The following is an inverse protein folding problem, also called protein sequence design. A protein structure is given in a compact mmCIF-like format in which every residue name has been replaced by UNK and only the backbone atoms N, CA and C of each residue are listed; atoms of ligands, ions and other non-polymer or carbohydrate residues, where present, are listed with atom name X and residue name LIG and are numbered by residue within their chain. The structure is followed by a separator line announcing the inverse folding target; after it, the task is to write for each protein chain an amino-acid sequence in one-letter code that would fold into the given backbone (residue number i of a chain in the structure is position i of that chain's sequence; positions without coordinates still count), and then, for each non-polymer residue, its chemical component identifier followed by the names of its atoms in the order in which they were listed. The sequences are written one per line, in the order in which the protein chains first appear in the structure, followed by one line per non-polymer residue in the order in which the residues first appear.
data_IF_148483307044
#
_entry.id   IF_148483307044
#
_cell.length_a   1.000
_cell.length_b   1.000
_cell.length_c   1.000
_cell.angle_alpha   90.00
_cell.angle_beta   90.00
_cell.angle_gamma   90.00
#
_symmetry.space_group_name_H-M   'P 1'
#
loop_
_entity.id
_entity.type
_entity.pdbx_description
1 polymer ?
#
# COMPACT_ATOMS: atom_id res chain seq x y z
N UNK A 1 -14.02 7.90 45.80
CA UNK A 1 -14.81 8.82 45.51
C UNK A 1 -14.85 9.11 44.10
N UNK A 2 -13.69 9.35 43.68
CA UNK A 2 -13.47 10.04 41.99
C UNK A 2 -14.26 9.14 40.93
N UNK A 3 -14.03 8.05 40.76
CA UNK A 3 -14.47 6.75 40.40
C UNK A 3 -15.99 6.62 40.03
N UNK A 4 -16.91 7.39 40.80
CA UNK A 4 -18.40 7.09 41.27
C UNK A 4 -18.97 8.03 40.04
N UNK A 5 -18.26 9.58 40.45
CA UNK A 5 -18.34 10.74 40.25
C UNK A 5 -18.39 10.76 38.59
N UNK A 6 -16.78 10.29 37.67
CA UNK A 6 -17.12 10.12 36.32
C UNK A 6 -18.10 9.40 36.10
N UNK A 7 -18.41 8.38 36.27
CA UNK A 7 -19.55 7.30 36.47
C UNK A 7 -20.91 7.85 35.87
N UNK A 8 -21.42 9.08 37.18
CA UNK A 8 -22.41 9.34 37.00
C UNK A 8 -22.54 10.71 35.88
N UNK A 9 -21.26 11.29 35.14
CA UNK A 9 -21.18 12.21 34.30
C UNK A 9 -21.19 11.52 33.05
N UNK A 10 -20.87 10.53 33.00
CA UNK A 10 -20.91 9.76 31.58
C UNK A 10 -22.29 9.75 31.39
N UNK A 11 -22.88 8.81 32.12
CA UNK A 11 -24.77 8.57 32.16
C UNK A 11 -25.04 9.58 31.81
N UNK A 12 -25.00 11.12 32.52
CA UNK A 12 -25.49 12.32 32.09
C UNK A 12 -25.36 12.58 30.90
N UNK A 13 -23.81 12.59 30.76
CA UNK A 13 -23.85 13.27 29.18
C UNK A 13 -24.44 12.03 27.96
N UNK A 14 -24.33 11.02 28.38
CA UNK A 14 -25.21 9.78 27.24
C UNK A 14 -26.73 10.62 26.96
N UNK A 15 -27.08 10.56 28.32
CA UNK A 15 -28.37 11.60 27.97
C UNK A 15 -28.86 12.91 27.25
N UNK A 16 -27.72 13.19 26.77
CA UNK A 16 -27.48 14.31 26.30
C UNK A 16 -27.28 15.84 26.79
N UNK A 17 -26.98 15.44 28.28
CA UNK A 17 -26.32 16.60 28.87
C UNK A 17 -25.19 17.19 28.88
N UNK A 18 -25.35 18.83 28.15
CA UNK A 18 -23.95 19.33 27.86
C UNK A 18 -22.93 19.94 28.56
N UNK A 19 -23.49 20.17 30.15
CA UNK A 19 -22.07 20.59 31.05
C UNK A 19 -21.67 19.08 31.33
N UNK A 20 -22.45 17.67 31.72
CA UNK A 20 -21.12 16.30 31.70
C UNK A 20 -20.24 16.07 29.94
N UNK A 21 -20.85 16.47 29.22
CA UNK A 21 -20.05 16.71 27.87
C UNK A 21 -18.87 17.43 28.04
N UNK A 22 -19.11 18.60 28.52
CA UNK A 22 -18.21 19.61 28.52
C UNK A 22 -17.11 18.88 29.42
N UNK A 23 -17.83 18.78 30.76
CA UNK A 23 -16.52 18.32 32.16
C UNK A 23 -15.98 17.20 31.45
N UNK A 24 -16.23 16.24 30.58
CA UNK A 24 -15.52 14.97 30.35
C UNK A 24 -14.56 15.43 29.26
N UNK A 25 -15.10 16.30 28.56
CA UNK A 25 -14.35 17.13 27.15
C UNK A 25 -12.84 17.35 28.06
N UNK A 26 -13.22 18.49 29.22
CA UNK A 26 -12.13 19.40 29.78
C UNK A 26 -11.05 18.52 30.48
N UNK A 27 -11.85 17.12 31.31
CA UNK A 27 -11.01 16.38 31.74
C UNK A 27 -9.91 15.26 30.97
N UNK A 28 -10.59 15.11 29.18
CA UNK A 28 -9.27 14.41 28.83
C UNK A 28 -8.59 15.41 27.68
N UNK A 29 -9.04 16.64 27.36
CA UNK A 29 -8.06 17.63 26.71
C UNK A 29 -6.87 17.53 26.76
N UNK A 30 -6.58 17.18 27.79
CA UNK A 30 -4.55 17.28 28.39
C UNK A 30 -4.54 16.19 27.61
N UNK A 31 -5.08 15.09 27.81
CA UNK A 31 -4.64 14.42 26.81
C UNK A 31 -4.46 13.83 25.42
N UNK A 32 -4.96 14.60 24.65
CA UNK A 32 -5.73 15.08 23.00
C UNK A 32 -4.11 15.85 23.02
N UNK A 33 -4.18 16.62 23.83
CA UNK A 33 -2.81 17.65 23.42
C UNK A 33 -1.51 16.97 23.23
N UNK A 34 -1.26 16.23 24.70
CA UNK A 34 0.22 15.18 24.30
C UNK A 34 0.08 14.12 23.28
N UNK A 35 -0.68 13.43 23.04
CA UNK A 35 -0.48 12.89 21.37
C UNK A 35 -0.74 13.71 20.39
N UNK A 36 -1.38 15.06 20.45
CA UNK A 36 -1.29 15.56 18.88
C UNK A 36 0.42 15.86 18.85
N UNK A 37 0.97 16.52 19.95
CA UNK A 37 2.00 16.76 19.77
C UNK A 37 3.26 15.74 19.83
N UNK A 38 2.96 14.67 20.47
CA UNK A 38 3.40 13.16 20.53
C UNK A 38 3.42 13.08 19.03
N UNK A 39 2.80 13.06 17.79
CA UNK A 39 2.39 12.34 17.07
C UNK A 39 2.35 13.39 15.75
N UNK A 40 2.00 14.43 15.66
CA UNK A 40 2.09 15.51 14.75
C UNK A 40 3.43 16.78 15.03
N UNK A 41 3.80 16.85 16.21
CA UNK A 41 4.62 18.12 16.47
C UNK A 41 3.62 19.61 17.05
N UNK A 42 4.51 20.37 16.52
CA UNK A 42 3.73 21.65 16.57
C UNK A 42 3.46 22.35 15.27
N UNK A 43 2.36 22.10 14.83
CA UNK A 43 1.99 22.20 13.21
C UNK A 43 0.89 23.42 12.72
N UNK A 44 0.01 23.86 12.22
CA UNK A 44 -0.62 24.87 12.06
C UNK A 44 -2.23 23.47 11.90
N UNK A 45 -1.92 22.64 11.79
CA UNK A 45 -3.41 22.05 12.01
C UNK A 45 -4.14 21.29 13.08
N UNK A 46 -2.96 22.11 14.31
CA UNK A 46 -2.97 21.61 15.96
C UNK A 46 -4.64 21.96 16.19
N UNK A 47 -5.30 22.62 15.94
CA UNK A 47 -6.84 23.27 16.43
C UNK A 47 -7.38 21.86 15.47
N UNK A 48 -7.19 21.57 13.97
CA UNK A 48 -8.46 20.51 13.63
C UNK A 48 -8.25 19.19 14.43
N UNK A 49 -6.67 18.87 14.63
CA UNK A 49 -6.34 17.58 15.47
C UNK A 49 -7.31 17.13 16.79
N UNK A 50 -7.59 18.43 17.58
CA UNK A 50 -7.84 18.93 18.47
C UNK A 50 -9.31 19.01 18.36
N UNK A 51 -9.89 19.06 17.52
CA UNK A 51 -11.84 19.13 17.54
C UNK A 51 -11.66 17.85 17.00
N UNK A 52 -11.01 17.11 16.17
CA UNK A 52 -11.09 15.70 15.76
C UNK A 52 -11.16 14.71 17.13
N UNK A 53 -10.56 15.09 17.57
CA UNK A 53 -10.40 14.83 19.14
C UNK A 53 -11.05 14.78 20.07
N UNK A 54 -11.93 15.43 20.19
CA UNK A 54 -13.19 15.88 20.56
C UNK A 54 -14.21 15.10 20.45
N UNK A 55 -13.92 15.16 19.06
CA UNK A 55 -15.47 13.98 18.64
C UNK A 55 -15.88 12.91 18.85
N UNK A 56 -13.85 12.22 18.83
CA UNK A 56 -13.66 10.84 19.62
C UNK A 56 -13.92 11.12 20.93
N UNK A 57 -14.12 12.14 21.61
CA UNK A 57 -14.81 11.82 22.97
C UNK A 57 -15.72 11.24 22.92
N UNK A 58 -16.64 12.42 22.08
CA UNK A 58 -18.37 12.25 22.02
C UNK A 58 -18.42 10.95 21.48
N UNK A 59 -18.40 10.43 20.80
CA UNK A 59 -18.67 9.38 20.46
C UNK A 59 -18.03 8.20 21.46
N UNK A 60 -16.88 8.34 21.88
CA UNK A 60 -16.80 7.57 22.87
C UNK A 60 -17.78 7.44 24.59
N UNK A 61 -18.04 8.51 25.00
CA UNK A 61 -19.38 8.38 25.80
C UNK A 61 -20.61 8.12 24.94
N UNK A 62 -21.19 8.35 23.70
CA UNK A 62 -21.90 7.72 23.26
C UNK A 62 -22.22 5.99 23.32
N UNK A 63 -20.77 5.45 22.37
CA UNK A 63 -20.65 3.85 22.33
C UNK A 63 -20.23 3.42 23.66
N UNK A 64 -19.42 3.57 25.04
CA UNK A 64 -19.14 3.37 25.86
C UNK A 64 -20.20 2.02 26.28
N UNK A 65 -19.46 0.81 26.96
CA UNK A 65 -20.71 -0.11 27.59
C UNK A 65 -19.84 -0.51 28.74
N UNK A 66 -20.97 -0.49 29.66
CA UNK A 66 -20.14 -0.64 31.09
C UNK A 66 -20.39 -1.99 31.73
N UNK A 67 -21.04 -2.97 30.66
CA UNK A 67 -20.95 -4.68 31.15
C UNK A 67 -20.33 -4.73 30.83
N UNK A 68 -19.04 -4.02 30.41
CA UNK A 68 -17.82 -4.75 29.54
C UNK A 68 -16.78 -5.03 30.70
N UNK A 69 -17.10 -4.54 31.62
CA UNK A 69 -16.55 -4.17 33.00
C UNK A 69 -15.04 -3.32 32.56
N UNK A 70 -15.01 -2.66 31.90
CA UNK A 70 -13.26 -1.68 31.72
C UNK A 70 -13.95 -0.43 31.82
N UNK A 71 -12.78 0.33 32.57
CA UNK A 71 -13.43 1.77 33.38
C UNK A 71 -13.48 3.03 31.98
N UNK A 72 -13.93 3.48 31.94
CA UNK A 72 -14.21 4.34 31.12
C UNK A 72 -12.89 5.34 30.90
N UNK A 73 -12.20 5.94 31.67
CA UNK A 73 -10.78 6.17 31.21
C UNK A 73 -9.94 5.90 30.19
N UNK A 74 -10.18 4.66 30.81
CA UNK A 74 -9.53 3.33 29.82
C UNK A 74 -9.84 3.35 28.76
N UNK A 75 -11.14 2.92 28.26
CA UNK A 75 -12.01 2.97 27.00
C UNK A 75 -11.63 3.92 26.41
N UNK A 76 -11.28 5.48 26.74
CA UNK A 76 -11.26 6.70 26.19
C UNK A 76 -10.21 6.77 25.79
N UNK A 77 -9.00 6.85 26.67
CA UNK A 77 -7.03 6.59 26.36
C UNK A 77 -7.08 5.69 25.28
N UNK A 78 -7.56 4.52 24.78
CA UNK A 78 -7.37 3.42 23.95
C UNK A 78 -7.88 3.98 22.62
N UNK A 79 -9.08 4.60 22.44
CA UNK A 79 -10.34 5.43 21.67
C UNK A 79 -8.96 6.75 21.04
N UNK A 80 -8.86 7.41 21.78
CA UNK A 80 -7.26 8.83 21.53
C UNK A 80 -6.39 8.12 20.64
N UNK A 81 -5.62 7.31 21.66
CA UNK A 81 -4.81 6.83 21.08
C UNK A 81 -4.84 6.00 19.54
N UNK A 82 -5.48 5.23 19.36
CA UNK A 82 -6.39 4.61 17.95
C UNK A 82 -6.21 5.83 16.85
N UNK A 83 -6.96 6.81 17.19
CA UNK A 83 -7.46 7.94 16.23
C UNK A 83 -6.42 8.74 15.74
N UNK A 84 -5.49 9.56 16.85
CA UNK A 84 -3.94 9.96 16.25
C UNK A 84 -2.75 8.97 15.41
N UNK A 85 -2.83 7.79 15.93
CA UNK A 85 -1.94 6.81 15.01
C UNK A 85 -2.44 6.13 13.74
N UNK A 86 -4.05 6.29 13.76
CA UNK A 86 -4.65 6.01 12.37
C UNK A 86 -4.22 7.42 11.30
N UNK A 87 -4.84 8.61 12.11
CA UNK A 87 -4.30 9.63 11.05
C UNK A 87 -2.87 9.84 10.70
N UNK A 88 -2.14 9.84 11.80
CA UNK A 88 -0.66 9.69 11.40
C UNK A 88 -0.32 8.68 10.23
N UNK A 89 -0.84 7.83 10.06
CA UNK A 89 -0.40 6.52 8.91
C UNK A 89 -0.70 7.49 7.90
N UNK A 90 -1.98 7.84 7.35
CA UNK A 90 -2.60 9.00 6.43
C UNK A 90 -1.57 9.95 5.65
N UNK A 91 -0.73 10.46 6.69
CA UNK A 91 -0.19 11.76 6.62
C UNK A 91 1.17 10.79 5.74
N UNK A 92 2.01 9.94 6.63
CA UNK A 92 3.12 9.07 5.79
C UNK A 92 2.72 8.42 4.10
N UNK A 93 1.27 8.01 4.10
CA UNK A 93 1.40 7.51 2.66
C UNK A 93 1.55 9.03 1.58
N UNK A 94 1.29 9.99 1.72
CA UNK A 94 1.33 10.89 0.67
C UNK A 94 2.66 11.59 0.81
N UNK A 95 4.21 10.92 -0.21
CA UNK A 95 5.16 11.72 -0.29
C UNK A 95 4.72 12.83 -1.40
N UNK A 96 4.83 14.09 -0.55
CA UNK A 96 4.73 15.29 -1.60
C UNK A 96 6.13 15.39 -3.14
N UNK A 97 6.21 14.90 -3.77
CA UNK A 97 7.52 15.07 -4.84
C UNK A 97 7.61 16.31 -5.33
N UNK A 98 6.83 17.44 -5.28
CA UNK A 98 7.15 18.72 -5.42
C UNK A 98 7.60 19.71 -4.27
N UNK A 99 7.33 19.00 -3.33
CA UNK A 99 8.45 20.06 -2.07
C UNK A 99 9.70 20.03 -2.51
N UNK A 100 10.46 21.37 -2.26
CA UNK A 100 11.55 21.37 -2.80
C UNK A 100 12.08 21.15 -1.36
N UNK A 101 13.68 19.92 -1.47
CA UNK A 101 14.02 19.66 -0.42
C UNK A 101 14.59 20.63 0.50
N UNK A 102 15.60 21.50 -0.10
CA UNK A 102 15.98 22.23 0.84
C UNK A 102 15.78 24.36 -0.46
N UNK A 103 16.45 25.10 0.65
CA UNK A 103 16.51 26.25 -0.28
C UNK A 103 16.96 26.30 -1.63
N UNK A 104 17.28 25.13 -2.27
CA UNK A 104 17.97 25.22 -3.50
C UNK A 104 17.06 24.92 -4.83
N UNK A 105 16.06 24.98 -4.60
CA UNK A 105 14.56 24.86 -5.24
C UNK A 105 13.96 23.88 -5.97
N UNK A 106 15.11 22.48 -5.69
CA UNK A 106 15.24 21.22 -6.32
C UNK A 106 14.11 20.17 -5.10
N UNK A 107 13.17 19.45 -5.92
CA UNK A 107 11.86 18.69 -5.91
C UNK A 107 12.52 17.17 -5.62
N UNK A 108 11.50 16.59 -5.48
CA UNK A 108 12.03 14.88 -5.34
C UNK A 108 12.02 14.33 -6.66
N UNK A 109 10.92 15.06 -7.69
CA UNK A 109 10.52 14.79 -8.89
C UNK A 109 11.97 15.20 -9.53
N UNK A 110 12.62 16.28 -9.67
CA UNK A 110 13.78 16.71 -10.52
C UNK A 110 14.80 15.75 -10.30
N UNK A 111 14.70 14.65 -9.14
CA UNK A 111 15.16 13.37 -9.00
C UNK A 111 14.91 12.41 -9.95
N UNK A 112 13.79 12.48 -10.15
CA UNK A 112 13.40 11.30 -11.08
C UNK A 112 13.54 10.88 -12.15
N UNK A 113 14.59 10.16 -12.31
CA UNK A 113 15.11 10.58 -13.94
C UNK A 113 14.01 9.22 -14.52
N UNK A 114 13.27 10.09 -15.14
CA UNK A 114 13.02 8.79 -16.26
C UNK A 114 13.82 7.77 -16.99
N UNK A 115 13.93 6.51 -16.11
CA UNK A 115 14.27 5.74 -17.12
C UNK A 115 14.53 5.77 -19.05
N UNK A 116 15.06 6.96 -19.89
CA UNK A 116 14.76 7.15 -20.65
C UNK A 116 15.96 6.13 -20.94
N UNK A 117 15.38 5.23 -21.98
CA UNK A 117 16.01 4.05 -22.84
C UNK A 117 17.20 4.17 -23.14
N UNK A 118 18.36 3.79 -22.65
CA UNK A 118 19.37 4.67 -23.22
C UNK A 118 19.81 4.08 -24.54
N UNK A 119 20.01 4.92 -25.60
CA UNK A 119 20.82 4.96 -26.72
C UNK A 119 21.41 3.56 -27.00
N UNK A 120 22.12 2.83 -26.34
CA UNK A 120 22.34 1.85 -26.62
C UNK A 120 21.79 0.30 -26.31
N UNK A 121 21.06 0.33 -24.75
CA UNK A 121 20.42 -0.52 -24.59
C UNK A 121 19.19 -0.77 -25.59
N UNK A 122 18.69 0.55 -26.16
CA UNK A 122 17.61 0.33 -28.02
C UNK A 122 18.25 -0.48 -29.13
N UNK A 123 19.75 -0.30 -29.03
CA UNK A 123 20.69 -0.63 -30.12
C UNK A 123 21.35 -1.66 -29.77
N UNK A 124 21.57 -2.35 -28.43
CA UNK A 124 21.67 -3.80 -28.04
C UNK A 124 20.43 -4.55 -28.35
N UNK A 125 19.61 -3.94 -27.89
CA UNK A 125 18.15 -4.87 -28.01
C UNK A 125 17.80 -4.93 -29.55
N UNK A 126 17.88 -4.52 -30.23
CA UNK A 126 17.59 -4.57 -31.87
C UNK A 126 18.63 -5.80 -32.30
N UNK A 127 20.25 -5.46 -32.30
CA UNK A 127 20.73 -6.88 -32.28
C UNK A 127 20.48 -7.97 -31.77
N UNK A 128 20.04 -8.31 -30.02
CA UNK A 128 19.90 -9.27 -30.03
C UNK A 128 18.31 -9.48 -30.58
N UNK A 129 17.56 -8.41 -31.13
CA UNK A 129 16.50 -9.54 -31.60
C UNK A 129 16.74 -9.78 -32.96
N UNK A 130 17.42 -9.15 -33.86
CA UNK A 130 18.41 -9.62 -35.24
C UNK A 130 18.83 -11.39 -35.33
N UNK A 131 19.29 -11.38 -33.71
CA UNK A 131 20.09 -12.81 -33.68
C UNK A 131 18.87 -13.58 -33.46
N UNK A 132 17.98 -13.48 -32.46
CA UNK A 132 16.70 -14.17 -32.33
C UNK A 132 16.20 -14.34 -33.60
N UNK A 133 16.08 -13.97 -34.87
CA UNK A 133 15.17 -13.84 -35.76
C UNK A 133 16.00 -15.27 -36.60
N UNK A 134 17.22 -15.08 -36.64
CA UNK A 134 18.32 -15.67 -37.79
C UNK A 134 18.20 -17.07 -36.74
N UNK A 135 18.32 -17.41 -35.05
CA UNK A 135 18.06 -18.36 -34.50
C UNK A 135 16.74 -19.35 -35.00
N UNK A 136 16.02 -18.40 -35.15
CA UNK A 136 14.67 -18.74 -35.37
C UNK A 136 14.05 -19.40 -36.70
N UNK A 137 14.83 -18.93 -37.73
CA UNK A 137 14.75 -19.72 -39.17
C UNK A 137 15.71 -21.03 -38.97
N UNK A 138 16.75 -21.21 -38.07
CA UNK A 138 17.18 -22.50 -37.95
C UNK A 138 16.71 -23.49 -37.32
N UNK A 139 14.96 -23.24 -36.41
CA UNK A 139 14.10 -24.07 -36.19
C UNK A 139 13.39 -24.90 -36.92
N UNK A 140 13.37 -26.30 -36.84
CA UNK A 140 12.52 -27.39 -37.28
C UNK A 140 10.85 -26.48 -37.75
N UNK A 141 10.26 -26.85 -38.75
CA UNK A 141 9.07 -25.99 -38.99
C UNK A 141 8.01 -26.00 -37.72
N UNK A 142 7.80 -27.44 -37.14
CA UNK A 142 7.29 -28.09 -35.85
C UNK A 142 7.81 -27.14 -34.44
N UNK A 143 9.42 -26.85 -34.09
CA UNK A 143 9.74 -26.29 -33.06
C UNK A 143 9.65 -24.79 -33.47
N UNK A 144 9.71 -24.02 -34.16
CA UNK A 144 9.20 -22.61 -34.68
C UNK A 144 7.83 -22.30 -34.19
N UNK A 145 6.99 -23.18 -34.73
CA UNK A 145 5.32 -23.11 -34.50
C UNK A 145 5.07 -23.22 -33.02
N UNK A 146 6.00 -24.21 -32.06
CA UNK A 146 5.63 -24.10 -30.90
C UNK A 146 6.04 -23.25 -29.97
N UNK A 147 7.23 -22.40 -30.18
CA UNK A 147 7.95 -21.39 -29.61
C UNK A 147 7.29 -19.80 -29.84
N UNK A 148 6.73 -19.71 -31.37
CA UNK A 148 6.07 -18.98 -31.35
C UNK A 148 4.60 -19.10 -30.55
N UNK A 149 3.89 -20.11 -30.57
CA UNK A 149 2.36 -19.99 -29.76
C UNK A 149 2.46 -20.10 -28.36
N UNK A 150 3.54 -20.46 -27.50
CA UNK A 150 4.18 -20.36 -26.88
C UNK A 150 4.32 -18.98 -25.89
N UNK A 151 5.21 -18.61 -26.70
CA UNK A 151 6.24 -17.51 -25.97
C UNK A 151 5.40 -15.91 -26.93
N UNK A 152 4.59 -16.16 -27.83
CA UNK A 152 4.21 -14.79 -28.35
C UNK A 152 2.55 -14.91 -28.46
N UNK A 153 2.03 -15.96 -28.68
CA UNK A 153 0.86 -16.32 -28.53
C UNK A 153 0.01 -16.30 -27.07
N UNK A 154 1.09 -17.17 -25.73
CA UNK A 154 0.80 -17.18 -24.74
C UNK A 154 0.23 -18.48 -24.21
N UNK A 155 0.06 -18.72 -25.21
CA UNK A 155 -0.97 -20.83 -25.29
C UNK A 155 0.22 -21.26 -24.38
N UNK A 156 -0.91 -22.08 -23.21
CA UNK A 156 -0.78 -23.22 -22.57
C UNK A 156 0.27 -24.40 -23.31
N UNK A 157 1.42 -24.95 -22.85
CA UNK A 157 1.52 -26.33 -23.45
C UNK A 157 0.50 -27.17 -23.38
N UNK A 158 -0.11 -27.38 -22.55
CA UNK A 158 -1.03 -28.40 -22.30
C UNK A 158 -2.44 -27.64 -23.73
N UNK A 159 -2.73 -26.34 -23.60
CA UNK A 159 -3.47 -26.41 -24.68
C UNK A 159 -2.79 -26.45 -26.45
N UNK A 160 -1.75 -26.47 -26.34
CA UNK A 160 -0.90 -26.66 -27.59
C UNK A 160 -0.72 -28.17 -27.89
N UNK A 161 -0.27 -29.38 -26.69
CA UNK A 161 -0.52 -30.61 -26.89
C UNK A 161 -1.87 -30.85 -27.78
N UNK A 162 -2.79 -30.71 -26.61
CA UNK A 162 -4.43 -31.28 -26.88
C UNK A 162 -4.95 -30.41 -28.63
N UNK A 163 -3.94 -29.47 -28.91
CA UNK A 163 -4.42 -28.81 -30.58
C UNK A 163 -3.77 -29.76 -31.03
N UNK A 164 -2.53 -30.51 -30.81
CA UNK A 164 -1.21 -30.85 -31.82
C UNK A 164 -1.52 -32.60 -32.41
N UNK A 165 -2.62 -32.97 -31.04
CA UNK A 165 -2.83 -34.52 -30.72
C UNK A 165 -1.62 -35.27 -30.45
N UNK A 166 -0.87 -34.75 -29.57
CA UNK A 166 0.29 -34.94 -29.36
C UNK A 166 0.80 -34.96 -27.53
N UNK A 167 0.89 -35.91 -26.81
CA UNK A 167 1.28 -35.71 -25.65
C UNK A 167 2.43 -34.57 -24.77
N UNK A 168 1.24 -34.55 -23.72
CA UNK A 168 2.10 -33.11 -23.29
C UNK A 168 3.85 -33.26 -23.14
N UNK A 169 3.98 -34.10 -22.65
CA UNK A 169 5.05 -34.83 -22.24
C UNK A 169 6.09 -34.48 -23.57
N UNK A 170 5.62 -34.81 -24.88
CA UNK A 170 6.28 -34.87 -26.14
C UNK A 170 6.56 -33.20 -26.56
N UNK A 171 5.58 -32.39 -26.06
CA UNK A 171 6.01 -30.92 -26.28
C UNK A 171 6.78 -30.76 -25.19
N UNK A 172 6.94 -31.12 -24.24
CA UNK A 172 7.80 -30.26 -23.12
C UNK A 172 9.30 -30.38 -24.00
N UNK A 173 9.65 -32.05 -24.20
CA UNK A 173 10.91 -32.56 -24.80
C UNK A 173 11.04 -31.85 -26.22
N UNK A 174 9.98 -31.55 -26.77
CA UNK A 174 10.29 -30.77 -28.44
C UNK A 174 10.57 -29.09 -27.99
N UNK A 175 10.24 -28.30 -26.70
CA UNK A 175 10.56 -26.94 -26.28
C UNK A 175 11.97 -27.03 -25.78
N UNK A 176 12.28 -28.12 -25.00
CA UNK A 176 13.73 -28.32 -24.13
C UNK A 176 14.69 -28.75 -26.07
N UNK A 177 14.26 -29.45 -26.67
CA UNK A 177 15.13 -29.20 -28.25
C UNK A 177 15.29 -28.23 -28.76
N UNK A 178 14.35 -27.42 -29.22
CA UNK A 178 14.19 -26.07 -29.71
C UNK A 178 14.77 -25.21 -29.62
N UNK A 179 14.85 -25.36 -27.65
CA UNK A 179 15.87 -23.54 -26.95
C UNK A 179 17.23 -24.32 -26.78
N UNK A 180 17.46 -25.85 -26.87
CA UNK A 180 18.75 -26.01 -27.09
C UNK A 180 19.50 -26.10 -28.62
N UNK A 181 18.71 -25.67 -29.43
CA UNK A 181 19.02 -25.31 -30.57
C UNK A 181 19.25 -24.14 -30.67
N UNK A 182 17.99 -22.93 -30.44
CA UNK A 182 18.54 -21.63 -30.28
C UNK A 182 19.44 -21.28 -29.55
N UNK A 183 19.75 -21.73 -28.34
CA UNK A 183 21.20 -21.57 -27.63
C UNK A 183 22.13 -21.86 -28.57
N UNK A 184 22.49 -22.68 -29.30
CA UNK A 184 23.51 -23.25 -30.05
C UNK A 184 23.88 -21.85 -31.35
N UNK A 185 22.92 -21.32 -31.60
CA UNK A 185 23.01 -20.45 -32.87
C UNK A 185 22.83 -19.14 -32.33
N UNK A 186 22.65 -18.89 -30.99
CA UNK A 186 22.66 -16.99 -30.21
C UNK A 186 24.08 -17.15 -29.73
N UNK A 187 24.57 -17.98 -29.35
CA UNK A 187 26.09 -18.01 -28.60
C UNK A 187 27.07 -18.96 -29.93
#
# INVERSE_FOLDING_TARGET
MENNLLRQQVLAAKNGDKEAKEIILRKFTPLLIKNIIKYFGKNQDFYDLLQEGRVVILQSIRDFDENLGVPFPGYVKRQIFYHYINERKKIREYLILDQPLNDGGFCLMDRLIKEERRLEEDYLSKVEKELLYIGLEKLTPKQKELILDYYFKGKTLKSIAEKKGLSYQSIIKLKARALKRLQKEIV
#
